data_IF_323508846391
#
_entry.id   IF_323508846391
#
_cell.length_a   1.000
_cell.length_b   1.000
_cell.length_c   1.000
_cell.angle_alpha   90.00
_cell.angle_beta   90.00
_cell.angle_gamma   90.00
#
_symmetry.space_group_name_H-M   'P 1'
#
loop_
_entity.id
_entity.type
_entity.pdbx_description
1 polymer ?
#
# COMPACT_ATOMS: atom_id res chain seq x y z
N UNK A 1 -35.10 1.39 -11.70
CA UNK A 1 -34.73 0.43 -10.36
C UNK A 1 -33.75 1.55 -9.84
N UNK A 2 -33.92 2.70 -9.35
CA UNK A 2 -32.35 3.21 -9.05
C UNK A 2 -31.93 2.28 -7.74
N UNK A 3 -30.39 2.17 -7.68
CA UNK A 3 -29.60 1.69 -6.90
C UNK A 3 -29.27 2.43 -6.03
N UNK A 4 -29.66 2.00 -4.68
CA UNK A 4 -29.27 2.64 -3.21
C UNK A 4 -27.88 2.10 -2.67
N UNK A 5 -27.24 3.24 -2.39
CA UNK A 5 -25.76 2.84 -1.77
C UNK A 5 -25.79 3.02 -0.25
N UNK A 6 -24.94 2.80 0.33
CA UNK A 6 -24.78 2.61 1.95
C UNK A 6 -23.96 4.19 2.21
N UNK A 7 -23.72 4.67 3.12
CA UNK A 7 -22.69 5.62 3.56
C UNK A 7 -21.18 5.48 3.35
N UNK A 8 -20.97 4.28 3.64
CA UNK A 8 -19.39 3.37 3.72
C UNK A 8 -19.47 3.68 2.03
N UNK A 9 -20.40 2.76 1.01
CA UNK A 9 -20.18 2.92 0.08
C UNK A 9 -19.79 4.55 -0.98
N UNK A 10 -20.33 5.66 -0.57
CA UNK A 10 -20.04 6.92 -1.37
C UNK A 10 -19.21 7.52 -0.59
N UNK A 11 -18.46 7.06 0.49
CA UNK A 11 -17.51 7.38 1.46
C UNK A 11 -16.30 7.02 0.75
N UNK A 12 -16.23 5.69 0.72
CA UNK A 12 -15.15 5.10 0.28
C UNK A 12 -14.85 5.16 -1.49
N UNK A 13 -15.75 5.34 -2.38
CA UNK A 13 -15.80 6.13 -3.61
C UNK A 13 -15.75 8.19 -3.67
N UNK A 14 -15.90 8.42 -2.61
CA UNK A 14 -15.56 9.84 -2.25
C UNK A 14 -13.61 9.81 -2.52
N UNK A 15 -13.39 8.90 -1.25
CA UNK A 15 -11.80 8.50 -1.12
C UNK A 15 -10.99 8.40 -2.48
N UNK A 16 -11.78 7.52 -3.47
CA UNK A 16 -11.18 6.83 -4.48
C UNK A 16 -11.20 7.67 -5.71
N UNK A 17 -11.73 8.51 -5.59
CA UNK A 17 -12.31 10.14 -6.22
C UNK A 17 -10.83 11.11 -6.19
N UNK A 18 -10.65 10.62 -4.87
CA UNK A 18 -10.16 11.88 -4.12
C UNK A 18 -7.98 11.14 -4.73
N UNK A 19 -8.30 10.08 -4.03
CA UNK A 19 -6.87 9.53 -4.32
C UNK A 19 -6.65 9.39 -6.09
N UNK A 20 -7.53 9.14 -6.94
CA UNK A 20 -7.43 9.50 -8.24
C UNK A 20 -7.45 10.76 -8.89
N UNK A 21 -7.49 11.62 -8.24
CA UNK A 21 -7.24 13.35 -8.65
C UNK A 21 -5.61 13.65 -8.43
N UNK A 22 -5.40 12.82 -7.04
CA UNK A 22 -4.29 13.44 -7.03
C UNK A 22 -3.23 12.74 -7.71
N UNK A 23 -3.32 11.26 -8.00
CA UNK A 23 -2.03 11.06 -9.15
C UNK A 23 -2.57 10.97 -10.53
N UNK A 24 -3.19 11.65 -10.63
CA UNK A 24 -3.47 12.16 -12.26
C UNK A 24 -3.46 13.84 -12.34
N UNK A 25 -3.79 14.56 -11.21
CA UNK A 25 -3.58 15.95 -11.32
C UNK A 25 -2.55 16.81 -10.54
N UNK A 26 -2.14 16.23 -9.51
CA UNK A 26 -0.92 16.81 -8.90
C UNK A 26 0.24 15.95 -9.16
N UNK A 27 0.83 17.44 -9.41
CA UNK A 27 2.34 17.51 -10.15
C UNK A 27 3.09 16.31 -9.50
N UNK A 28 2.98 16.76 -7.99
CA UNK A 28 4.21 15.76 -6.77
C UNK A 28 3.87 14.68 -7.04
N UNK A 29 2.09 13.66 -7.35
CA UNK A 29 1.78 12.95 -6.41
C UNK A 29 2.03 11.82 -8.11
N UNK A 30 1.69 12.57 -9.15
CA UNK A 30 1.41 11.71 -10.22
C UNK A 30 2.16 10.45 -10.91
N UNK A 31 0.98 9.37 -11.12
CA UNK A 31 1.36 7.90 -11.44
C UNK A 31 0.98 8.20 -13.31
N UNK A 32 2.14 8.55 -14.36
CA UNK A 32 1.77 8.20 -15.53
C UNK A 32 0.42 7.09 -15.97
N UNK A 33 0.69 5.94 -15.80
CA UNK A 33 -0.76 5.12 -15.79
C UNK A 33 -1.84 5.41 -15.81
N UNK A 34 -2.09 6.34 -14.89
CA UNK A 34 -3.47 6.58 -13.98
C UNK A 34 -4.04 7.76 -15.10
N UNK A 35 -3.08 8.76 -15.15
CA UNK A 35 -2.84 9.92 -15.95
C UNK A 35 -3.21 9.42 -17.36
N UNK A 36 -2.38 8.56 -18.43
CA UNK A 36 -2.97 8.00 -19.30
C UNK A 36 -4.21 7.72 -19.52
N UNK A 37 -5.18 6.71 -18.28
CA UNK A 37 -6.30 6.63 -18.31
C UNK A 37 -7.33 7.01 -18.13
N UNK A 38 -6.76 8.15 -17.40
CA UNK A 38 -7.82 9.39 -17.37
C UNK A 38 -8.01 9.78 -19.17
N UNK A 39 -6.58 10.77 -19.05
CA UNK A 39 -6.68 11.15 -20.75
C UNK A 39 -8.08 10.27 -21.84
N UNK A 40 -7.66 9.14 -21.42
CA UNK A 40 -8.27 7.97 -22.57
C UNK A 40 -9.33 7.72 -22.17
N UNK A 41 -10.36 8.07 -21.09
CA UNK A 41 -11.51 7.62 -20.84
C UNK A 41 -12.47 9.00 -19.88
N UNK A 42 -11.42 9.86 -19.64
CA UNK A 42 -12.13 11.32 -19.03
C UNK A 42 -12.71 10.97 -17.69
N UNK A 43 -12.63 12.62 -17.02
CA UNK A 43 -12.85 12.58 -15.84
C UNK A 43 -14.09 11.91 -15.29
N UNK A 44 -15.00 12.39 -16.10
CA UNK A 44 -16.80 11.92 -15.82
C UNK A 44 -16.70 10.37 -16.05
N UNK A 45 -16.32 9.62 -16.62
CA UNK A 45 -16.24 8.11 -16.55
C UNK A 45 -15.61 7.75 -15.41
N UNK A 46 -14.04 8.57 -14.88
CA UNK A 46 -13.43 7.50 -13.99
C UNK A 46 -14.25 8.20 -12.64
N UNK A 47 -14.85 9.27 -12.63
CA UNK A 47 -15.83 9.77 -11.43
C UNK A 47 -16.95 8.70 -11.28
N UNK A 48 -17.65 8.06 -12.09
CA UNK A 48 -18.37 7.04 -12.45
C UNK A 48 -17.79 5.55 -11.66
N UNK A 49 -16.70 5.43 -12.18
CA UNK A 49 -16.36 4.21 -11.66
C UNK A 49 -15.83 4.13 -10.07
N UNK A 50 -15.07 5.14 -9.75
CA UNK A 50 -14.69 5.16 -8.38
C UNK A 50 -15.56 4.54 -7.76
N UNK A 51 -17.14 4.29 -7.84
CA UNK A 51 -17.76 3.94 -7.09
C UNK A 51 -17.80 2.60 -7.06
N UNK A 52 -17.56 1.87 -8.30
CA UNK A 52 -17.40 0.40 -8.98
C UNK A 52 -15.88 0.04 -7.86
N UNK A 53 -14.73 0.66 -7.86
CA UNK A 53 -13.49 0.93 -7.38
C UNK A 53 -13.38 0.88 -5.90
N UNK A 54 -14.71 1.29 -5.01
CA UNK A 54 -15.17 1.62 -4.31
C UNK A 54 -15.49 0.55 -3.29
N UNK A 55 -16.77 -0.45 -3.90
CA UNK A 55 -16.88 -1.64 -3.38
C UNK A 55 -15.94 -2.78 -3.86
N UNK A 56 -15.16 -2.60 -5.09
CA UNK A 56 -14.22 -3.48 -4.52
C UNK A 56 -13.34 -3.46 -4.08
N UNK A 57 -12.49 -2.27 -3.69
CA UNK A 57 -11.58 -1.74 -2.24
C UNK A 57 -12.27 -2.59 -0.81
N UNK A 58 -13.79 -1.92 -0.56
CA UNK A 58 -13.99 -2.29 0.58
C UNK A 58 -14.28 -3.92 0.95
N UNK A 59 -14.21 -4.81 -0.37
CA UNK A 59 -13.99 -6.21 -0.08
C UNK A 59 -12.69 -6.53 -0.36
N UNK A 60 -12.06 -6.12 -0.72
CA UNK A 60 -10.48 -6.20 -0.13
C UNK A 60 -10.31 -6.08 1.33
N UNK A 61 -10.66 -4.31 1.94
CA UNK A 61 -10.03 -4.37 3.20
C UNK A 61 -10.79 -5.14 4.18
N UNK A 62 -12.27 -5.34 3.89
CA UNK A 62 -13.03 -6.57 4.64
C UNK A 62 -12.10 -7.79 5.03
N UNK A 63 -11.75 -8.44 3.89
CA UNK A 63 -11.00 -9.61 3.67
C UNK A 63 -9.62 -9.29 4.82
N UNK A 64 -8.73 -8.26 4.44
CA UNK A 64 -7.76 -7.60 5.35
C UNK A 64 -7.79 -7.88 6.80
N UNK A 65 -8.66 -7.20 6.75
CA UNK A 65 -9.11 -6.51 8.63
C UNK A 65 -9.70 -8.12 9.35
N UNK A 66 -10.31 -9.50 8.61
CA UNK A 66 -11.00 -10.70 8.87
C UNK A 66 -10.51 -11.50 9.96
N UNK A 67 -9.00 -11.63 9.49
CA UNK A 67 -8.12 -12.24 10.51
C UNK A 67 -7.50 -11.38 11.45
N UNK A 68 -7.21 -10.16 10.65
CA UNK A 68 -6.07 -9.69 12.01
C UNK A 68 -7.12 -8.07 11.34
N UNK A 69 -7.77 -7.49 12.86
CA UNK A 69 -8.44 -6.41 12.48
C UNK A 69 -7.51 -4.92 12.61
N UNK A 70 -6.15 -5.00 13.36
CA UNK A 70 -5.03 -4.47 14.03
C UNK A 70 -4.32 -4.03 12.64
N UNK A 71 -4.36 -4.57 11.27
CA UNK A 71 -3.37 -4.58 10.57
C UNK A 71 -3.27 -3.56 9.71
N UNK A 72 -4.42 -2.31 9.98
CA UNK A 72 -4.36 -0.86 9.01
C UNK A 72 -4.12 0.20 10.67
N UNK A 73 -3.38 -0.60 11.48
CA UNK A 73 -3.75 -0.01 13.19
C UNK A 73 -2.89 1.79 12.83
N UNK A 74 -3.08 3.08 12.98
CA UNK A 74 -2.57 3.94 13.05
C UNK A 74 -2.33 4.02 11.47
N UNK A 75 -3.14 3.98 10.47
CA UNK A 75 -3.29 4.61 9.21
C UNK A 75 -4.44 5.28 9.26
N UNK A 76 -5.07 6.14 8.23
CA UNK A 76 -6.08 6.99 7.75
C UNK A 76 -6.46 5.79 6.88
N UNK A 77 -7.96 6.08 7.01
CA UNK A 77 -8.79 5.55 5.91
C UNK A 77 -8.94 5.92 4.13
N UNK A 78 -8.44 7.13 4.20
CA UNK A 78 -8.54 7.75 3.07
C UNK A 78 -6.85 8.24 2.13
N UNK A 79 -6.12 8.40 3.46
CA UNK A 79 -4.55 9.10 3.15
C UNK A 79 -3.84 7.60 2.40
N UNK A 80 -4.30 6.54 3.51
CA UNK A 80 -3.29 5.88 3.28
C UNK A 80 -3.83 4.04 3.23
N UNK A 81 -4.95 3.99 3.77
CA UNK A 81 -5.31 2.48 3.26
C UNK A 81 -5.82 2.48 2.12
N UNK A 82 -6.55 3.52 1.45
CA UNK A 82 -7.00 3.43 -0.08
C UNK A 82 -6.14 3.52 -1.03
N UNK A 83 -5.05 4.45 -0.84
CA UNK A 83 -4.18 4.50 -1.90
C UNK A 83 -3.38 3.21 -1.95
N UNK A 84 -2.91 2.36 -0.44
CA UNK A 84 -2.36 1.22 -0.70
C UNK A 84 -3.06 0.40 -1.44
N UNK A 85 -4.07 0.06 -1.36
CA UNK A 85 -4.98 -0.89 -1.48
C UNK A 85 -5.30 -0.73 -3.68
N UNK A 86 -5.64 0.49 -4.13
CA UNK A 86 -6.20 1.10 -4.84
C UNK A 86 -4.41 0.99 -5.96
N UNK A 87 -3.55 0.93 -5.50
CA UNK A 87 -2.39 0.26 -6.43
C UNK A 87 -2.24 -0.85 -6.63
N UNK A 88 -3.22 -1.81 -5.86
CA UNK A 88 -3.08 -3.29 -6.60
C UNK A 88 -4.85 -3.12 -7.42
N UNK A 89 -5.29 -2.05 -8.27
CA UNK A 89 -6.28 -2.21 -9.01
C UNK A 89 -5.74 -2.08 -10.58
N UNK A 90 -5.01 -3.11 -10.75
CA UNK A 90 -4.03 -3.08 -12.67
C UNK A 90 -4.26 -4.20 -12.50
N UNK A 91 -3.71 -3.97 -14.43
CA UNK A 91 -4.00 -5.35 -14.77
C UNK A 91 -2.46 -6.29 -14.88
N UNK A 92 -2.29 -7.07 -15.20
CA UNK A 92 -0.77 -7.98 -15.28
C UNK A 92 -0.07 -6.97 -15.78
N UNK A 93 0.06 -5.68 -16.55
CA UNK A 93 0.91 -5.15 -17.44
C UNK A 93 0.91 -4.18 -16.31
N UNK A 94 0.91 -3.85 -15.37
CA UNK A 94 0.64 -2.81 -14.51
C UNK A 94 -0.54 -1.64 -14.74
N UNK A 95 -1.22 -1.68 -15.91
CA UNK A 95 -2.03 -0.28 -16.31
C UNK A 95 -3.36 -0.48 -15.08
N UNK A 96 -3.72 0.45 -15.06
CA UNK A 96 -4.79 0.57 -13.88
C UNK A 96 -6.48 -0.12 -14.72
N UNK A 97 -7.08 -0.27 -14.06
CA UNK A 97 -8.52 -1.18 -14.27
C UNK A 97 -9.46 -0.71 -13.69
N UNK A 98 -10.61 -0.04 -14.22
CA UNK A 98 -11.96 0.17 -13.53
C UNK A 98 -13.24 0.20 -13.35
N UNK A 99 -13.16 -1.35 -14.41
CA UNK A 99 -14.62 -1.92 -14.66
C UNK A 99 -14.47 -2.72 -13.75
N UNK A 100 -15.40 -3.29 -12.96
CA UNK A 100 -15.75 -4.93 -12.30
C UNK A 100 -15.25 -5.97 -12.89
N UNK A 101 -15.61 -6.16 -14.22
CA UNK A 101 -15.47 -7.21 -14.71
C UNK A 101 -13.67 -7.65 -14.72
N UNK A 102 -12.92 -6.38 -14.99
CA UNK A 102 -11.52 -6.50 -15.29
C UNK A 102 -10.44 -6.33 -13.83
N UNK A 103 -11.20 -6.52 -12.69
CA UNK A 103 -10.51 -6.13 -11.59
C UNK A 103 -10.13 -7.20 -10.68
N UNK A 104 -8.66 -7.15 -10.31
CA UNK A 104 -7.78 -8.24 -9.84
C UNK A 104 -8.56 -8.96 -8.42
N UNK A 105 -8.25 -10.14 -8.31
CA UNK A 105 -9.14 -10.96 -7.22
C UNK A 105 -9.28 -10.10 -6.29
N UNK A 106 -10.37 -10.32 -5.44
CA UNK A 106 -9.97 -9.60 -4.01
C UNK A 106 -9.19 -10.27 -3.11
N UNK A 107 -9.37 -11.63 -3.03
CA UNK A 107 -8.80 -12.70 -2.14
C UNK A 107 -7.04 -12.31 -2.46
N UNK A 108 -6.63 -12.85 -3.68
CA UNK A 108 -5.51 -12.24 -4.01
C UNK A 108 -4.59 -11.07 -3.65
N UNK A 109 -5.70 -10.01 -3.64
CA UNK A 109 -4.74 -8.72 -3.86
C UNK A 109 -4.77 -8.43 -2.28
N UNK A 110 -5.79 -8.98 -1.52
CA UNK A 110 -6.15 -8.61 -0.22
C UNK A 110 -4.46 -9.46 0.65
N UNK A 111 -4.63 -10.65 -0.02
CA UNK A 111 -2.96 -11.24 0.47
C UNK A 111 -1.78 -10.42 0.16
N UNK A 112 -1.79 -10.18 -1.34
CA UNK A 112 -0.60 -9.15 -1.02
C UNK A 112 -0.29 -7.53 -0.45
N UNK A 113 -1.69 -6.55 -0.28
CA UNK A 113 -2.01 -5.92 0.28
C UNK A 113 -1.23 -6.01 2.28
N UNK A 114 -2.13 -7.18 2.39
CA UNK A 114 -0.95 -7.29 3.79
C UNK A 114 0.37 -8.01 4.01
N UNK A 115 0.72 -8.51 2.79
CA UNK A 115 2.27 -8.77 2.75
C UNK A 115 3.15 -7.81 2.67
N UNK A 116 2.17 -6.51 2.27
CA UNK A 116 3.18 -5.35 1.82
C UNK A 116 3.18 -4.16 3.00
N UNK A 117 2.14 -4.40 4.13
CA UNK A 117 1.72 -3.49 5.05
C UNK A 117 2.63 -4.43 6.23
N UNK A 118 2.81 -5.50 6.67
CA UNK A 118 3.35 -6.52 7.31
C UNK A 118 5.29 -6.12 6.87
N UNK A 119 5.56 -5.98 5.39
CA UNK A 119 7.14 -5.70 4.85
C UNK A 119 7.60 -4.27 5.31
N UNK A 120 6.32 -3.68 5.24
CA UNK A 120 6.72 -1.46 5.28
C UNK A 120 6.95 -1.57 6.87
N UNK A 121 6.07 -2.22 7.49
CA UNK A 121 6.27 -2.60 9.26
C UNK A 121 7.78 -2.77 9.71
N UNK A 122 8.06 -4.17 9.34
CA UNK A 122 8.88 -4.77 9.66
C UNK A 122 10.56 -3.86 9.08
N UNK A 123 10.08 -2.82 7.86
CA UNK A 123 11.73 -2.15 7.54
C UNK A 123 11.42 -0.97 8.29
N UNK A 124 10.21 -0.30 8.92
CA UNK A 124 9.93 0.92 9.72
C UNK A 124 10.89 0.84 11.02
N UNK A 125 10.78 -0.36 11.63
CA UNK A 125 11.66 -0.99 13.06
C UNK A 125 12.38 -1.25 12.46
N UNK A 126 13.33 -1.91 11.71
CA UNK A 126 14.60 -2.09 10.97
C UNK A 126 15.36 -0.47 10.82
N UNK A 127 14.79 0.28 10.40
CA UNK A 127 15.19 1.61 10.24
C UNK A 127 15.49 2.41 11.15
N UNK A 128 14.63 2.45 12.23
CA UNK A 128 14.76 3.11 13.24
C UNK A 128 15.69 2.13 14.26
N UNK A 129 15.75 1.30 14.50
CA UNK A 129 16.68 0.22 15.41
C UNK A 129 18.03 0.26 14.43
N UNK A 130 18.26 0.74 13.42
CA UNK A 130 19.81 1.54 12.71
C UNK A 130 20.15 2.37 13.48
N UNK A 131 19.24 3.65 13.09
CA UNK A 131 19.16 5.07 14.32
C UNK A 131 19.64 4.58 15.85
N UNK A 132 18.99 4.16 16.11
CA UNK A 132 19.08 4.23 17.60
C UNK A 132 19.83 2.98 18.49
N UNK A 133 20.38 1.87 17.23
CA UNK A 133 21.44 1.17 18.04
C UNK A 133 22.99 1.16 17.37
N UNK A 134 23.06 1.99 16.71
CA UNK A 134 24.25 2.12 15.55
C UNK A 134 24.23 3.50 15.32
N UNK A 135 23.59 4.75 14.92
CA UNK A 135 23.26 6.12 14.75
C UNK A 135 23.62 6.26 13.52
N UNK A 136 23.34 4.78 12.53
CA UNK A 136 22.95 4.95 11.49
C UNK A 136 22.14 4.09 10.82
N UNK A 137 20.72 4.95 10.49
CA UNK A 137 19.58 4.65 9.99
C UNK A 137 19.47 3.87 8.41
N UNK A 138 20.10 4.34 7.54
CA UNK A 138 20.72 4.08 6.63
C UNK A 138 21.15 2.40 6.33
N UNK A 139 21.60 1.62 7.34
CA UNK A 139 22.06 0.34 7.49
C UNK A 139 21.12 -0.23 6.36
N UNK A 140 19.73 -0.25 6.65
CA UNK A 140 19.31 -1.74 6.04
C UNK A 140 19.31 -1.33 4.60
N UNK A 141 18.97 -0.13 3.94
CA UNK A 141 19.23 0.37 2.32
C UNK A 141 20.55 0.33 2.22
N UNK A 142 21.18 0.32 2.71
CA UNK A 142 22.79 -0.27 1.81
C UNK A 142 23.15 -1.66 2.04
N UNK A 143 22.33 -2.00 2.42
CA UNK A 143 22.25 -3.83 2.84
C UNK A 143 21.04 -4.61 2.20
N UNK A 144 20.41 -3.31 1.48
CA UNK A 144 18.80 -4.30 0.72
C UNK A 144 18.65 -5.58 0.16
N UNK A 145 19.46 -6.48 -0.21
CA UNK A 145 19.46 -7.48 -1.04
C UNK A 145 19.53 -8.56 0.47
N UNK A 146 20.21 -8.27 1.69
CA UNK A 146 20.62 -9.39 2.90
C UNK A 146 19.26 -8.52 3.93
N UNK A 147 18.76 -7.45 3.77
CA UNK A 147 17.30 -7.28 4.64
C UNK A 147 15.92 -8.13 3.74
N UNK A 148 16.01 -7.68 2.47
CA UNK A 148 14.92 -8.05 2.03
C UNK A 148 14.72 -9.97 2.32
N UNK A 149 16.18 -10.40 2.18
CA UNK A 149 16.23 -12.08 2.47
C UNK A 149 16.17 -12.37 4.09
N UNK A 150 16.17 -11.59 4.86
CA UNK A 150 15.75 -11.39 6.05
C UNK A 150 14.71 -11.46 6.79
N UNK A 151 14.02 -10.44 5.67
CA UNK A 151 12.28 -10.58 5.92
C UNK A 151 11.77 -11.50 5.76
N UNK A 152 12.09 -12.01 4.11
CA UNK A 152 11.56 -13.16 3.48
C UNK A 152 11.64 -14.60 4.70
N UNK A 153 12.97 -14.37 5.57
CA UNK A 153 12.95 -15.57 6.63
C UNK A 153 12.58 -15.55 7.74
N UNK A 154 11.59 -14.61 8.45
CA UNK A 154 10.33 -14.15 9.26
C UNK A 154 11.97 -14.02 10.47
N UNK A 155 12.82 -13.19 10.28
CA UNK A 155 14.19 -12.58 10.75
C UNK A 155 13.11 -11.64 12.14
N UNK A 156 13.20 -11.30 13.21
CA UNK A 156 13.30 -10.27 13.76
C UNK A 156 13.88 -8.74 13.78
N UNK A 157 13.06 -8.00 13.25
CA UNK A 157 13.51 -6.55 12.43
C UNK A 157 15.24 -5.84 13.49
N UNK A 158 15.02 -5.87 14.77
CA UNK A 158 15.95 -5.41 15.56
C UNK A 158 16.87 -5.99 15.63
N UNK A 159 16.68 -7.50 15.94
CA UNK A 159 18.05 -8.60 15.88
C UNK A 159 18.82 -8.73 14.58
N UNK A 160 17.77 -8.74 13.68
CA UNK A 160 18.74 -8.63 12.27
C UNK A 160 19.76 -7.50 12.26
N UNK A 161 19.14 -6.14 12.54
CA UNK A 161 19.33 -5.23 12.79
C UNK A 161 21.18 -5.18 13.47
N UNK A 162 21.30 -5.50 14.38
CA UNK A 162 21.74 -5.79 15.65
C UNK A 162 22.86 -6.47 15.21
N UNK A 163 22.47 -7.94 14.49
CA UNK A 163 23.65 -8.65 13.71
C UNK A 163 24.10 -7.91 12.68
N UNK A 164 23.04 -7.42 11.82
CA UNK A 164 24.28 -6.45 10.94
C UNK A 164 25.06 -5.86 11.00
N UNK A 165 24.87 -4.50 11.82
CA UNK A 165 25.54 -3.42 12.76
C UNK A 165 27.02 -4.22 12.86
N UNK A 166 27.11 -5.47 13.84
CA UNK A 166 27.92 -5.80 14.35
C UNK A 166 29.35 -6.45 13.29
N UNK A 167 28.39 -7.33 12.06
CA UNK A 167 28.78 -7.75 10.72
C UNK A 167 30.14 -6.96 10.16
N UNK A 168 29.40 -5.20 10.10
CA UNK A 168 29.99 -4.07 9.28
C UNK A 168 31.04 -3.86 10.44
N UNK A 169 31.17 -3.62 11.45
CA UNK A 169 32.30 -3.42 12.65
C UNK A 169 31.70 -2.02 13.31
N UNK A 170 30.32 -1.67 13.28
CA UNK A 170 29.65 -0.26 13.93
C UNK A 170 29.94 -0.39 15.11
N UNK A 171 30.18 0.71 15.52
CA UNK A 171 30.35 0.94 17.37
C UNK A 171 28.73 0.98 17.67
N UNK A 172 28.23 0.52 18.88
CA UNK A 172 26.98 0.66 19.35
C UNK A 172 26.76 2.25 20.10
N UNK A 173 25.69 2.37 19.84
CA UNK A 173 25.48 3.72 21.22
C UNK A 173 24.33 3.12 21.83
N UNK A 174 25.33 3.74 23.18
CA UNK A 174 24.28 3.69 24.28
C UNK A 174 24.31 4.72 25.15
#
# INVERSE_FOLDING_TARGET
>A
MLKLYSYDEINAALCVWECINEWTLDPDEKIDKWVELRDGVGTLELRHQSIELAQWLLKVHSLCIKDDPDIFDQMSFDWEVVPHILKFAVDADGYPVIYEKDLPNVGNTAGSVKAGILKDNWYAIAYKAGGTCWGHEDLINEHADKTLAAFEQGADPVEFVKDLGHHYGLTPQY
#
